data_IF_252441508429
#
_entry.id   IF_252441508429
#
_cell.length_a   1.000
_cell.length_b   1.000
_cell.length_c   1.000
_cell.angle_alpha   90.00
_cell.angle_beta   90.00
_cell.angle_gamma   90.00
#
_symmetry.space_group_name_H-M   'P 1'
#
loop_
_entity.id
_entity.type
_entity.pdbx_description
1 polymer ?
#
# COMPACT_ATOMS: atom_id res chain seq x y z
N UNK A 1 11.94 2.07 19.02
CA UNK A 1 10.77 2.85 17.59
C UNK A 1 10.86 2.16 16.61
N UNK A 2 9.71 2.12 16.03
CA UNK A 2 9.27 1.67 14.91
C UNK A 2 10.54 2.16 14.05
N UNK A 3 10.56 0.97 12.39
CA UNK A 3 10.99 1.75 11.29
C UNK A 3 10.27 1.59 10.30
N UNK A 4 10.30 2.46 9.48
CA UNK A 4 9.25 3.31 8.84
C UNK A 4 10.39 3.02 7.26
N UNK A 5 9.51 2.08 6.62
CA UNK A 5 10.03 2.38 4.35
C UNK A 5 9.08 3.33 3.96
N UNK A 6 9.36 4.17 2.98
CA UNK A 6 8.91 5.41 2.81
C UNK A 6 9.46 5.10 1.21
N UNK A 7 8.27 4.97 0.06
CA UNK A 7 8.48 4.15 -0.79
C UNK A 7 7.61 6.36 -1.59
N UNK A 8 8.58 6.82 -2.20
CA UNK A 8 8.00 8.57 -2.42
C UNK A 8 8.84 8.18 -4.12
N UNK A 9 7.49 9.16 -4.95
CA UNK A 9 7.62 9.80 -6.02
C UNK A 9 7.07 8.74 -6.54
N UNK A 10 6.64 7.82 -6.34
CA UNK A 10 5.38 6.48 -7.28
C UNK A 10 4.54 7.00 -7.97
N UNK A 11 4.40 6.72 -9.23
CA UNK A 11 3.54 7.17 -10.49
C UNK A 11 3.05 5.94 -11.17
N UNK A 12 1.52 6.42 -11.07
CA UNK A 12 0.97 5.35 -12.25
C UNK A 12 -0.27 6.08 -13.14
N UNK A 13 0.12 6.16 -14.44
CA UNK A 13 -0.48 6.71 -15.42
C UNK A 13 -2.15 5.98 -15.10
N UNK A 14 -2.96 6.94 -15.44
CA UNK A 14 -4.75 6.56 -15.55
C UNK A 14 -5.06 7.62 -16.37
N UNK A 15 -6.58 6.87 -16.98
CA UNK A 15 -7.39 7.71 -17.58
C UNK A 15 -8.15 7.99 -17.07
N UNK A 16 -8.86 9.40 -16.60
CA UNK A 16 -9.57 10.05 -15.54
C UNK A 16 -10.81 9.39 -15.33
N UNK A 17 -11.60 8.88 -16.25
CA UNK A 17 -12.71 7.99 -16.23
C UNK A 17 -12.45 6.19 -15.89
N UNK A 18 -11.17 5.98 -15.68
CA UNK A 18 -11.18 4.44 -15.16
C UNK A 18 -10.99 4.44 -13.86
N UNK A 19 -11.38 3.57 -12.74
CA UNK A 19 -11.40 3.59 -11.94
C UNK A 19 -9.91 2.72 -11.60
N UNK A 20 -9.40 3.44 -10.27
CA UNK A 20 -8.75 2.80 -9.60
C UNK A 20 -9.06 2.25 -8.43
N UNK A 21 -8.27 0.21 -8.17
CA UNK A 21 -8.07 -0.54 -7.29
C UNK A 21 -7.02 -0.66 -6.75
N UNK A 22 -6.90 -0.18 -5.51
CA UNK A 22 -5.69 -0.63 -4.93
C UNK A 22 -5.38 -1.72 -4.07
N UNK A 23 -5.19 -2.91 -4.56
CA UNK A 23 -4.76 -3.87 -4.01
C UNK A 23 -3.29 -4.06 -2.49
N UNK A 24 -3.77 -4.35 -1.72
CA UNK A 24 -2.96 -4.93 -0.48
C UNK A 24 -2.04 -6.62 -0.52
N UNK A 25 -1.11 -7.43 -1.28
CA UNK A 25 -1.20 -8.72 -0.89
C UNK A 25 0.12 -8.90 0.15
N UNK A 26 -0.40 -9.91 1.15
CA UNK A 26 0.67 -10.03 2.33
C UNK A 26 1.28 -11.46 1.60
N UNK A 27 2.75 -11.92 1.20
CA UNK A 27 2.99 -12.88 0.10
C UNK A 27 3.87 -14.01 1.13
N UNK A 28 4.34 -13.65 2.39
CA UNK A 28 4.66 -14.52 3.62
C UNK A 28 3.53 -14.42 4.37
N UNK A 29 3.34 -15.56 5.34
CA UNK A 29 2.34 -16.31 5.94
C UNK A 29 2.73 -15.73 7.12
N UNK A 30 1.76 -15.51 7.98
CA UNK A 30 1.83 -15.04 9.27
C UNK A 30 1.75 -13.45 9.92
N UNK A 31 2.15 -12.74 8.61
CA UNK A 31 1.81 -11.37 8.69
C UNK A 31 0.54 -10.73 8.98
N UNK A 32 0.26 -9.81 9.67
CA UNK A 32 -1.02 -9.38 9.82
C UNK A 32 -0.49 -7.54 9.56
N UNK A 33 -1.72 -7.09 9.41
CA UNK A 33 -1.89 -5.28 9.42
C UNK A 33 -2.66 -4.41 9.30
N UNK A 34 -2.33 -3.30 8.69
CA UNK A 34 -3.87 -3.04 8.45
C UNK A 34 -3.62 -1.44 7.92
N UNK A 35 -4.04 -1.35 6.09
CA UNK A 35 -3.30 -0.23 5.77
C UNK A 35 -4.88 1.11 5.12
N UNK A 36 -4.17 1.97 5.44
CA UNK A 36 -5.08 3.22 5.35
C UNK A 36 -4.38 4.04 4.45
N UNK A 37 -5.65 4.89 2.97
CA UNK A 37 -5.71 4.81 2.23
C UNK A 37 -6.37 6.25 2.57
N UNK A 38 -5.47 7.28 2.73
CA UNK A 38 -5.66 8.72 2.30
C UNK A 38 -5.40 9.37 0.63
N UNK A 39 -6.71 9.46 0.14
CA UNK A 39 -7.01 9.67 -0.86
C UNK A 39 -7.26 11.53 -0.59
N UNK A 40 -7.44 11.64 -2.00
CA UNK A 40 -7.58 13.43 -2.14
C UNK A 40 -9.31 13.60 -1.82
N UNK A 41 -9.61 14.61 -0.96
CA UNK A 41 -11.25 14.57 -0.17
C UNK A 41 -10.89 13.78 1.36
N UNK A 42 -12.40 13.34 1.79
CA UNK A 42 -12.82 12.97 2.75
C UNK A 42 -12.98 11.61 2.98
N UNK A 43 -12.63 10.54 2.04
CA UNK A 43 -12.90 9.18 1.50
C UNK A 43 -11.89 8.01 1.82
N UNK A 44 -11.19 8.66 2.73
CA UNK A 44 -10.03 7.34 2.80
C UNK A 44 -10.61 6.15 3.31
N UNK A 45 -9.92 5.16 2.75
CA UNK A 45 -10.54 3.47 3.01
C UNK A 45 -9.05 2.88 3.84
N UNK A 46 -9.68 1.64 4.53
CA UNK A 46 -8.95 0.72 4.97
C UNK A 46 -8.73 -0.38 4.12
N UNK A 47 -7.60 -1.02 4.40
CA UNK A 47 -7.27 -3.08 4.04
C UNK A 47 -6.79 -3.47 5.28
N UNK A 48 -7.39 -4.49 5.64
CA UNK A 48 -6.97 -5.59 6.58
C UNK A 48 -5.97 -6.84 6.45
N UNK A 49 -5.13 -6.79 6.73
CA UNK A 49 -4.36 -7.56 5.55
C UNK A 49 -4.53 -7.79 3.90
N UNK A 50 -4.22 -8.64 3.84
CA UNK A 50 -4.16 -8.64 1.86
C UNK A 50 -6.14 -8.34 1.65
N UNK A 51 -6.25 -7.65 0.46
CA UNK A 51 -7.53 -7.87 0.24
C UNK A 51 -7.23 -6.08 -1.05
N UNK A 52 -8.64 -6.13 -1.44
CA UNK A 52 -8.13 -4.81 -2.59
C UNK A 52 -9.49 -3.93 -2.37
N UNK A 53 -9.31 -2.38 -2.50
CA UNK A 53 -10.56 -1.68 -2.20
C UNK A 53 -10.51 -0.29 -3.47
N UNK A 54 -11.74 -0.22 -4.11
CA UNK A 54 -11.75 1.11 -5.01
C UNK A 54 -11.93 2.34 -4.48
N UNK A 55 -10.31 3.01 -4.58
CA UNK A 55 -10.19 4.47 -4.17
C UNK A 55 -10.92 5.74 -5.06
N UNK A 56 -10.87 5.31 -5.83
CA UNK A 56 -11.60 6.89 -6.37
C UNK A 56 -11.67 6.40 -8.44
N UNK A 57 -12.14 7.13 -9.31
CA UNK A 57 -11.84 7.50 -10.47
C UNK A 57 -10.33 8.05 -11.06
N UNK A 58 -9.67 7.94 -12.04
CA UNK A 58 -8.29 8.86 -12.02
C UNK A 58 -8.51 10.25 -11.66
N UNK A 59 -10.06 10.60 -12.38
CA UNK A 59 -10.09 12.08 -12.05
C UNK A 59 -10.07 12.72 -10.97
N UNK A 60 -10.41 11.75 -9.47
CA UNK A 60 -10.70 12.49 -8.63
C UNK A 60 -9.44 12.12 -7.73
N UNK A 61 -8.34 11.41 -7.90
CA UNK A 61 -6.98 11.45 -7.73
C UNK A 61 -5.85 12.49 -8.58
N UNK A 62 -6.22 12.91 -9.14
CA UNK A 62 -5.47 14.26 -9.43
C UNK A 62 -4.83 15.54 -8.66
N UNK A 63 -5.79 15.38 -7.92
CA UNK A 63 -5.40 16.84 -6.97
C UNK A 63 -3.89 16.38 -6.23
N UNK A 64 -4.08 15.72 -5.01
CA UNK A 64 -2.91 15.87 -3.98
C UNK A 64 -2.51 14.33 -4.22
N UNK A 65 -1.22 13.98 -4.01
CA UNK A 65 -1.03 12.22 -3.53
C UNK A 65 -1.63 11.75 -2.55
N UNK A 66 -2.11 10.44 -3.45
CA UNK A 66 -2.71 9.28 -2.45
C UNK A 66 -1.42 8.39 -1.61
N UNK A 67 -1.87 8.70 0.06
CA UNK A 67 -0.99 8.27 0.35
C UNK A 67 -1.48 6.75 1.65
N UNK A 68 -0.90 5.74 1.08
CA UNK A 68 -0.69 4.46 1.80
C UNK A 68 -0.06 4.42 2.69
N UNK A 69 -0.69 3.97 4.21
CA UNK A 69 -0.15 3.73 5.43
C UNK A 69 -0.46 2.57 5.91
N UNK A 70 0.50 1.75 5.80
CA UNK A 70 0.45 0.13 6.22
C UNK A 70 1.27 -0.28 7.74
N UNK A 71 0.75 -0.47 9.12
CA UNK A 71 0.91 -0.72 10.07
C UNK A 71 1.24 -2.61 10.20
N UNK A 72 1.98 -2.62 10.17
CA UNK A 72 2.13 -4.30 10.20
C UNK A 72 3.18 -5.14 11.33
N UNK A 73 2.68 -6.30 11.27
CA UNK A 73 3.22 -7.69 12.31
C UNK A 73 3.57 -8.59 11.81
N UNK A 74 4.69 -9.32 11.86
CA UNK A 74 4.95 -10.53 11.87
C UNK A 74 5.10 -10.65 13.26
N UNK A 75 4.20 -11.98 13.63
CA UNK A 75 3.96 -12.82 15.10
C UNK A 75 4.18 -13.88 15.27
N UNK A 76 4.28 -14.65 14.24
CA UNK A 76 4.59 -16.09 13.68
C UNK A 76 6.43 -16.32 13.90
N UNK A 77 6.75 -17.04 14.67
CA UNK A 77 7.84 -17.15 15.15
C UNK A 77 9.05 -18.17 13.68
N UNK A 78 8.01 -18.98 13.12
CA UNK A 78 8.88 -19.60 12.22
C UNK A 78 8.77 -19.06 10.81
N UNK A 79 8.45 -17.12 10.97
CA UNK A 79 8.64 -16.90 9.69
C UNK A 79 9.51 -15.87 9.37
N UNK A 80 10.59 -15.85 9.02
CA UNK A 80 11.57 -14.73 9.25
C UNK A 80 11.81 -13.28 8.13
N UNK A 81 10.53 -13.41 7.35
CA UNK A 81 10.57 -12.47 6.16
C UNK A 81 9.44 -11.79 6.43
N UNK A 82 9.05 -10.42 6.08
CA UNK A 82 7.47 -9.62 6.01
C UNK A 82 7.72 -9.50 4.35
N UNK A 83 7.39 -10.00 3.50
CA UNK A 83 7.06 -9.46 2.15
C UNK A 83 5.58 -9.11 1.48
N UNK A 84 5.18 -7.99 1.31
CA UNK A 84 4.26 -7.18 0.84
C UNK A 84 4.29 -6.95 -0.57
N UNK A 85 3.40 -7.04 -1.44
CA UNK A 85 2.89 -6.46 -2.73
C UNK A 85 1.63 -5.07 -2.13
N UNK A 86 2.12 -4.05 -3.09
CA UNK A 86 1.34 -3.34 -3.32
C UNK A 86 0.73 -3.29 -5.09
N UNK A 87 -0.49 -3.43 -5.31
CA UNK A 87 -0.84 -3.20 -6.85
C UNK A 87 -1.89 -2.14 -6.94
N UNK A 88 -2.02 -1.37 -8.54
CA UNK A 88 -2.89 -0.83 -8.77
C UNK A 88 -3.47 -1.11 -9.72
N UNK A 89 -5.05 -1.53 -10.08
CA UNK A 89 -5.51 -2.51 -11.39
C UNK A 89 -4.60 -3.28 -11.48
N UNK A 90 -4.61 -4.44 -11.10
CA UNK A 90 -3.24 -6.10 -10.81
C UNK A 90 -1.90 -5.37 -11.35
N UNK A 91 -1.38 -4.59 -11.31
CA UNK A 91 -0.06 -3.75 -11.72
C UNK A 91 0.94 -3.37 -10.49
N UNK A 92 1.65 -4.24 -10.62
CA UNK A 92 2.42 -4.01 -9.28
C UNK A 92 3.31 -3.06 -9.38
N UNK A 93 2.98 -2.07 -8.08
CA UNK A 93 3.90 -0.73 -7.67
C UNK A 93 4.71 -0.65 -7.57
N UNK A 94 4.99 -1.52 -5.94
CA UNK A 94 6.05 -1.98 -4.85
C UNK A 94 5.68 -3.04 -4.36
N UNK A 95 6.96 -4.33 -4.21
CA UNK A 95 6.85 -5.44 -3.47
C UNK A 95 8.24 -4.52 -2.40
N UNK A 96 7.77 -4.85 -1.02
CA UNK A 96 8.16 -4.54 0.20
C UNK A 96 8.39 -5.87 0.60
N UNK A 97 9.79 -5.95 0.83
CA UNK A 97 10.95 -7.02 1.64
C UNK A 97 11.54 -6.63 2.90
N UNK A 98 11.51 -7.45 4.04
CA UNK A 98 12.38 -7.25 5.19
C UNK A 98 12.64 -7.96 6.12
N UNK A 99 14.00 -8.50 6.65
CA UNK A 99 14.03 -9.55 7.39
C UNK A 99 13.22 -9.24 8.80
N UNK A 100 12.18 -10.08 9.58
CA UNK A 100 12.26 -9.95 10.45
C UNK A 100 12.81 -9.51 12.28
N UNK A 101 13.79 -9.89 11.95
CA UNK A 101 15.32 -9.73 12.26
C UNK A 101 15.56 -8.12 12.37
N UNK A 102 15.29 -7.60 11.66
CA UNK A 102 15.48 -6.10 11.44
C UNK A 102 14.46 -5.14 11.68
N UNK A 103 13.48 -5.88 11.55
CA UNK A 103 12.06 -4.90 12.12
C UNK A 103 10.82 -6.05 12.14
N UNK A 104 9.84 -6.76 12.95
CA UNK A 104 9.21 -7.50 13.01
C UNK A 104 7.51 -6.25 12.78
N UNK A 105 7.72 -5.27 13.33
CA UNK A 105 6.75 -4.22 13.31
C UNK A 105 6.40 -3.05 11.82
N UNK A 106 7.14 -3.16 11.01
CA UNK A 106 7.19 -1.98 10.16
C UNK A 106 5.98 -1.34 9.61
N UNK A 107 6.53 -0.08 9.97
CA UNK A 107 5.47 0.95 9.04
C UNK A 107 5.64 1.18 7.65
N UNK A 108 4.92 0.84 6.84
CA UNK A 108 5.25 0.79 5.12
C UNK A 108 5.02 1.97 4.78
N UNK A 109 5.16 3.34 3.90
CA UNK A 109 4.33 4.33 3.19
C UNK A 109 4.55 4.95 2.09
N UNK A 110 3.44 4.00 0.99
CA UNK A 110 3.69 4.88 -0.34
C UNK A 110 3.03 6.36 -0.17
N UNK A 111 3.57 7.01 -1.06
CA UNK A 111 2.98 8.26 -1.75
C UNK A 111 3.18 8.20 -3.40
N UNK A 112 1.61 8.26 -3.96
CA UNK A 112 1.18 7.68 -5.07
C UNK A 112 0.90 8.47 -5.94
N UNK A 113 1.50 9.05 -7.53
CA UNK A 113 0.35 10.11 -7.76
C UNK A 113 0.04 9.71 -9.32
N UNK A 114 -1.28 9.96 -9.53
CA UNK A 114 -1.84 9.52 -10.92
C UNK A 114 -2.07 10.86 -11.86
N UNK A 115 -1.10 10.68 -12.76
CA UNK A 115 -0.81 11.60 -13.46
C UNK A 115 -2.04 11.12 -14.74
N UNK A 116 -2.43 11.96 -15.57
CA UNK A 116 -3.13 11.20 -16.56
C UNK A 116 -2.08 10.76 -17.77
N UNK A 117 -2.88 9.66 -18.21
CA UNK A 117 -2.28 8.50 -19.49
C UNK A 117 -2.29 9.40 -20.69
#
# INVERSE_FOLDING_TARGET
MRKTYRYKNLTFPISDDKEVILEVEFVSDGNTGQTVINVPGPNDKEINNSGSKLIGKGSDLRGDSTICFSDIANLIPEEDEIRIRFKINDELIVEHVNQKSEEERPIIVLSIKFPTL
#
